data_IF_155904736950
#
_entry.id   IF_155904736950
#
_cell.length_a   1.000
_cell.length_b   1.000
_cell.length_c   1.000
_cell.angle_alpha   90.00
_cell.angle_beta   90.00
_cell.angle_gamma   90.00
#
_symmetry.space_group_name_H-M   'P 1'
#
loop_
_entity.id
_entity.type
_entity.pdbx_description
1 polymer ?
#
# COMPACT_ATOMS: atom_id res chain seq x y z
N UNK A 1 6.73 18.91 43.63
CA UNK A 1 6.24 17.78 42.41
C UNK A 1 6.73 18.54 41.13
N UNK A 2 7.77 18.41 41.01
CA UNK A 2 8.70 18.70 40.09
C UNK A 2 8.09 18.67 38.41
N UNK A 3 8.46 19.56 37.88
CA UNK A 3 8.77 20.00 36.71
C UNK A 3 9.16 19.24 35.61
N UNK A 4 10.47 18.30 35.93
CA UNK A 4 10.98 17.51 35.12
C UNK A 4 10.25 16.37 34.75
N UNK A 5 8.81 15.40 35.67
CA UNK A 5 8.27 14.39 35.94
C UNK A 5 7.29 14.93 34.34
N UNK A 6 6.88 16.19 34.31
CA UNK A 6 6.31 16.10 32.79
C UNK A 6 6.68 16.00 31.11
N UNK A 7 8.09 16.38 31.57
CA UNK A 7 9.31 15.99 30.18
C UNK A 7 9.43 14.33 30.18
N UNK A 8 9.00 13.61 30.94
CA UNK A 8 9.46 12.17 30.82
C UNK A 8 8.08 11.26 30.50
N UNK A 9 6.95 11.88 30.59
CA UNK A 9 5.42 11.23 30.21
C UNK A 9 5.07 11.37 28.57
N UNK A 10 6.05 12.65 28.33
CA UNK A 10 5.83 12.76 26.64
C UNK A 10 6.77 12.04 25.75
N UNK A 11 7.92 11.73 26.28
CA UNK A 11 8.84 10.74 25.31
C UNK A 11 8.11 9.13 25.26
N UNK A 12 7.57 8.31 26.24
CA UNK A 12 6.88 7.29 26.93
C UNK A 12 5.45 7.47 25.79
N UNK A 13 4.61 8.37 26.10
CA UNK A 13 3.28 8.64 25.33
C UNK A 13 3.77 8.39 23.94
N UNK A 14 4.49 9.31 23.63
CA UNK A 14 5.10 9.54 22.06
C UNK A 14 5.24 8.14 21.47
N UNK A 15 6.42 7.44 22.09
CA UNK A 15 7.03 6.24 21.52
C UNK A 15 5.53 5.44 21.86
N UNK A 16 4.77 5.08 22.25
CA UNK A 16 3.18 4.12 22.36
C UNK A 16 2.66 4.69 20.86
N UNK A 17 2.60 5.98 20.94
CA UNK A 17 1.70 6.95 20.02
C UNK A 17 2.38 6.49 18.39
N UNK A 18 3.91 6.42 18.53
CA UNK A 18 4.46 5.95 16.75
C UNK A 18 4.30 4.50 17.04
N UNK A 19 4.67 3.71 17.92
CA UNK A 19 4.15 2.29 18.22
C UNK A 19 2.84 1.89 17.85
N UNK A 20 1.78 2.65 18.21
CA UNK A 20 0.16 2.36 17.59
C UNK A 20 0.09 2.94 16.55
N UNK A 21 0.65 3.60 15.57
CA UNK A 21 0.80 4.18 14.82
C UNK A 21 1.58 3.06 13.56
N UNK A 22 2.79 2.71 14.12
CA UNK A 22 3.45 1.56 13.29
C UNK A 22 2.80 0.26 12.98
N UNK A 23 1.94 -0.09 14.24
CA UNK A 23 1.14 -1.19 14.06
C UNK A 23 0.04 -1.22 12.94
N UNK A 24 -0.47 0.16 12.87
CA UNK A 24 -1.40 0.64 11.75
C UNK A 24 -1.02 0.37 10.49
N UNK A 25 0.35 1.12 10.49
CA UNK A 25 0.72 0.73 8.81
C UNK A 25 1.04 -0.39 7.96
N UNK A 26 1.33 -1.63 9.02
CA UNK A 26 1.93 -2.81 9.06
C UNK A 26 0.63 -3.11 8.45
N UNK A 27 -0.54 -2.88 9.25
CA UNK A 27 -1.74 -3.56 9.13
C UNK A 27 -2.45 -3.19 7.80
N UNK A 28 -2.30 -1.73 6.99
CA UNK A 28 -2.71 -1.24 6.15
C UNK A 28 -2.10 -1.96 4.94
N UNK A 29 -1.04 -2.20 5.29
CA UNK A 29 0.24 -2.60 4.04
C UNK A 29 -0.50 -4.21 3.69
N UNK A 30 -0.60 -5.05 4.97
CA UNK A 30 -1.27 -6.38 4.89
C UNK A 30 -2.54 -6.37 4.06
N UNK A 31 -3.38 -5.36 5.02
CA UNK A 31 -4.55 -5.83 4.06
C UNK A 31 -4.48 -5.32 2.53
N UNK A 32 -3.97 -3.86 2.21
CA UNK A 32 -3.23 -3.65 0.75
C UNK A 32 -2.69 -5.32 0.00
N UNK A 33 -2.53 -5.46 0.69
CA UNK A 33 -1.10 -7.20 -0.03
C UNK A 33 -2.61 -7.87 -0.19
N UNK A 34 -3.72 -8.15 0.69
CA UNK A 34 -4.60 -9.63 0.90
C UNK A 34 -5.54 -8.89 -0.28
N UNK A 35 -5.79 -7.53 -0.69
CA UNK A 35 -6.55 -7.05 -1.96
C UNK A 35 -6.06 -7.00 -2.75
N UNK A 36 -4.93 -7.04 -3.46
CA UNK A 36 -3.63 -7.16 -4.13
C UNK A 36 -3.90 -8.62 -4.43
N UNK A 37 -3.85 -9.73 -3.56
CA UNK A 37 -3.81 -11.08 -4.22
C UNK A 37 -5.12 -11.77 -4.47
N UNK A 38 -6.33 -11.01 -3.76
CA UNK A 38 -8.07 -11.78 -3.74
C UNK A 38 -7.60 -12.03 -5.78
N UNK A 39 -7.66 -13.15 -5.57
CA UNK A 39 -8.29 -13.82 -7.23
C UNK A 39 -7.32 -13.33 -8.23
N UNK A 40 -5.93 -13.61 -8.13
CA UNK A 40 -4.64 -13.47 -8.86
C UNK A 40 -3.70 -14.34 -8.63
N UNK A 41 -3.52 -15.34 -9.77
CA UNK A 41 -2.67 -16.67 -9.29
C UNK A 41 -1.52 -16.48 -10.40
N UNK A 42 -1.06 -14.70 -11.01
CA UNK A 42 -0.20 -15.18 -11.62
C UNK A 42 1.33 -15.84 -11.10
N UNK A 43 2.53 -16.25 -12.04
CA UNK A 43 3.76 -16.18 -11.00
C UNK A 43 4.45 -15.17 -10.65
N UNK A 44 4.39 -13.90 -10.88
CA UNK A 44 5.12 -13.14 -10.20
C UNK A 44 4.29 -13.18 -8.67
N UNK A 45 3.09 -12.96 -8.70
CA UNK A 45 2.42 -13.02 -7.37
C UNK A 45 2.57 -14.11 -6.47
N UNK A 46 2.68 -15.19 -6.60
CA UNK A 46 3.00 -16.55 -6.28
C UNK A 46 4.88 -16.63 -6.05
N UNK A 47 5.75 -15.94 -6.96
CA UNK A 47 6.90 -15.65 -6.34
C UNK A 47 6.66 -14.55 -4.95
N UNK A 48 5.87 -13.87 -4.89
CA UNK A 48 6.00 -12.65 -4.04
C UNK A 48 5.37 -13.38 -2.61
N UNK A 49 4.72 -14.45 -2.62
CA UNK A 49 3.71 -15.32 -1.58
C UNK A 49 4.87 -16.12 -1.27
N UNK A 50 5.71 -16.52 -1.84
CA UNK A 50 6.70 -17.20 -0.85
C UNK A 50 7.49 -16.77 0.13
N UNK A 51 7.92 -15.53 0.25
CA UNK A 51 8.68 -14.49 0.91
C UNK A 51 7.30 -13.53 1.78
N UNK A 52 6.52 -13.56 1.73
CA UNK A 52 5.42 -12.29 1.60
C UNK A 52 5.48 -11.64 3.03
N UNK A 53 5.39 -12.15 3.94
CA UNK A 53 6.06 -11.72 5.34
C UNK A 53 7.08 -10.63 5.45
N UNK A 54 8.35 -11.39 4.87
CA UNK A 54 9.36 -10.35 4.84
C UNK A 54 9.42 -9.58 4.09
N UNK A 55 8.69 -9.35 2.91
CA UNK A 55 8.95 -8.47 2.28
C UNK A 55 7.92 -7.39 2.54
N UNK A 56 6.92 -7.42 3.44
CA UNK A 56 5.92 -6.72 4.03
C UNK A 56 6.76 -5.64 4.70
N UNK A 57 7.14 -6.71 5.66
CA UNK A 57 8.07 -5.80 6.74
C UNK A 57 9.41 -5.09 6.64
N UNK A 58 9.81 -5.50 5.62
CA UNK A 58 10.91 -4.83 4.04
C UNK A 58 10.11 -3.21 3.74
N UNK A 59 8.53 -3.53 3.25
CA UNK A 59 8.97 -2.86 2.64
C UNK A 59 7.96 -1.60 4.20
N UNK A 60 6.99 -2.06 4.66
CA UNK A 60 7.22 -1.29 6.17
C UNK A 60 8.39 -0.20 6.77
N UNK A 61 8.88 -1.01 6.57
CA UNK A 61 10.72 -0.10 7.36
C UNK A 61 11.02 0.77 6.33
N UNK A 62 10.89 0.82 5.01
CA UNK A 62 11.42 1.46 4.11
C UNK A 62 10.34 2.84 3.92
N UNK A 63 9.09 2.66 4.04
CA UNK A 63 7.70 3.60 4.20
C UNK A 63 7.91 4.58 5.48
N UNK A 64 8.32 3.89 6.66
CA UNK A 64 8.77 4.31 7.82
C UNK A 64 9.98 5.43 7.89
N UNK A 65 10.99 5.09 7.23
CA UNK A 65 12.11 5.69 6.63
C UNK A 65 12.18 6.74 5.83
N UNK A 66 10.98 6.93 4.77
CA UNK A 66 11.10 7.72 3.80
C UNK A 66 11.97 7.02 2.23
N UNK A 67 12.41 6.04 2.67
CA UNK A 67 13.77 5.48 1.47
C UNK A 67 12.84 4.33 0.43
N UNK A 68 11.77 4.29 0.44
CA UNK A 68 11.08 3.78 -0.55
C UNK A 68 11.29 4.24 -1.74
N UNK A 69 11.63 3.76 -3.21
CA UNK A 69 11.97 3.95 -4.37
C UNK A 69 11.59 2.95 -5.09
N UNK A 70 10.38 3.50 -5.96
CA UNK A 70 9.85 2.83 -7.02
C UNK A 70 11.03 1.96 -7.86
N UNK A 71 10.13 1.17 -8.44
CA UNK A 71 11.37 -0.36 -9.00
C UNK A 71 10.69 0.25 -10.56
N UNK A 72 11.62 0.13 -11.64
CA UNK A 72 11.20 0.50 -12.66
C UNK A 72 10.22 -0.89 -13.50
N UNK A 73 9.19 -0.47 -14.57
CA UNK A 73 8.19 -1.02 -14.64
C UNK A 73 8.75 -1.71 -15.62
N UNK A 74 7.82 -2.87 -15.70
CA UNK A 74 8.10 -3.78 -17.03
C UNK A 74 7.01 -3.18 -18.33
N UNK A 75 7.94 -3.04 -19.26
CA UNK A 75 7.05 -3.04 -20.44
C UNK A 75 6.62 -4.16 -21.05
N UNK A 76 5.57 -4.67 -22.00
CA UNK A 76 5.60 -5.58 -22.82
C UNK A 76 4.03 -5.13 -23.81
N UNK A 77 3.95 -5.31 -24.96
CA UNK A 77 2.99 -5.43 -25.77
C UNK A 77 2.25 -6.51 -25.45
N UNK A 78 0.62 -6.19 -25.26
CA UNK A 78 -0.40 -7.14 -26.21
C UNK A 78 -1.30 -6.65 -27.10
N UNK A 79 -1.60 -7.46 -27.91
CA UNK A 79 -2.19 -7.47 -29.41
C UNK A 79 -3.88 -7.21 -29.34
N UNK A 80 -4.29 -8.16 -28.25
CA UNK A 80 -6.03 -8.36 -27.96
C UNK A 80 -6.77 -7.79 -27.12
N UNK A 81 -7.47 -6.41 -27.02
CA UNK A 81 -8.12 -6.91 -28.52
C UNK A 81 -7.32 -5.67 -29.47
N UNK A 82 -6.68 -5.07 -28.70
CA UNK A 82 -6.32 -4.26 -29.60
C UNK A 82 -4.61 -3.89 -29.31
N UNK A 83 -3.16 -3.58 -30.25
CA UNK A 83 -2.03 -3.55 -29.71
C UNK A 83 -2.27 -2.51 -28.88
N UNK A 84 -1.51 -2.85 -27.61
CA UNK A 84 -1.12 -1.61 -26.56
C UNK A 84 -0.02 -2.51 -26.02
N UNK A 85 0.82 -1.29 -25.45
CA UNK A 85 1.98 -1.29 -24.69
C UNK A 85 1.41 -1.21 -23.17
N UNK A 86 1.90 -2.37 -22.16
CA UNK A 86 1.83 -2.50 -21.18
C UNK A 86 3.07 -2.33 -19.75
N UNK A 87 2.42 -1.28 -19.02
CA UNK A 87 4.03 -0.77 -18.33
C UNK A 87 3.02 -1.46 -17.13
N UNK A 88 3.45 -2.95 -16.44
CA UNK A 88 3.10 -3.62 -15.22
C UNK A 88 4.00 -2.79 -14.41
N UNK A 89 3.75 -2.34 -13.17
CA UNK A 89 4.66 -2.36 -12.15
C UNK A 89 4.94 -4.13 -11.42
N UNK A 90 5.77 -3.45 -10.76
CA UNK A 90 6.53 -4.82 -9.69
C UNK A 90 5.29 -4.74 -8.96
N UNK A 91 5.11 -6.64 -7.74
CA UNK A 91 4.42 -6.77 -6.76
C UNK A 91 4.40 -6.23 -5.79
N UNK A 92 5.73 -5.62 -5.59
CA UNK A 92 5.96 -4.89 -4.60
C UNK A 92 5.08 -3.10 -4.21
N UNK A 93 5.79 -2.69 -5.34
CA UNK A 93 4.81 -1.50 -5.64
C UNK A 93 3.79 -1.02 -5.88
N UNK A 94 2.57 -2.52 -6.62
CA UNK A 94 1.51 -2.91 -7.24
C UNK A 94 0.63 -2.91 -5.45
N UNK A 95 1.34 -3.31 -4.20
CA UNK A 95 0.67 -3.09 -2.72
C UNK A 95 0.65 -1.72 -2.37
N UNK A 96 1.79 -1.10 -2.49
CA UNK A 96 1.83 0.61 -2.05
C UNK A 96 1.05 1.08 -3.01
N UNK A 97 0.36 1.09 -4.22
CA UNK A 97 -0.69 1.39 -5.06
C UNK A 97 -1.86 1.20 -4.29
N UNK A 98 -2.35 -0.28 -3.59
CA UNK A 98 -3.45 -0.42 -3.33
C UNK A 98 -3.35 0.18 -2.09
N UNK A 99 -2.50 0.31 -1.14
CA UNK A 99 -2.26 0.75 -0.03
C UNK A 99 -2.93 2.69 -0.05
N UNK A 100 -2.53 3.50 -1.21
CA UNK A 100 -2.96 4.60 -1.35
C UNK A 100 -4.11 4.86 -1.93
N UNK A 101 -4.75 3.52 -2.68
CA UNK A 101 -6.10 3.60 -3.23
C UNK A 101 -7.14 3.15 -2.11
N UNK A 102 -6.58 2.59 -1.06
CA UNK A 102 -7.42 2.10 0.22
C UNK A 102 -7.92 3.61 0.63
N UNK A 103 -6.72 4.47 1.03
CA UNK A 103 -7.23 5.72 1.23
C UNK A 103 -7.56 6.79 0.85
N UNK A 104 -7.04 7.42 -0.72
CA UNK A 104 -7.63 8.56 -1.52
C UNK A 104 -9.46 7.65 -1.97
N UNK A 105 -9.22 6.53 -1.91
CA UNK A 105 -10.85 6.46 -3.18
C UNK A 105 -11.98 6.61 -1.96
N UNK A 106 -12.34 6.98 -1.11
CA UNK A 106 -13.13 7.25 -0.33
C UNK A 106 -13.73 8.59 -0.41
N UNK A 107 -12.54 9.79 -0.46
CA UNK A 107 -12.71 11.11 -0.92
C UNK A 107 -13.21 11.46 -2.20
N UNK A 108 -12.88 10.83 -2.93
CA UNK A 108 -12.49 10.57 -4.65
C UNK A 108 -14.52 10.57 -4.87
N UNK A 109 -14.96 9.46 -4.34
CA UNK A 109 -16.43 8.40 -4.75
C UNK A 109 -16.92 10.02 -4.17
N UNK A 110 -17.07 11.28 -3.39
CA UNK A 110 -18.23 11.73 -2.93
C UNK A 110 -18.14 13.12 -3.95
N UNK A 111 -17.24 13.23 -4.59
CA UNK A 111 -16.57 14.17 -6.14
C UNK A 111 -17.00 13.86 -7.30
N UNK A 112 -16.93 12.23 -7.59
CA UNK A 112 -17.05 12.15 -9.11
C UNK A 112 -18.41 12.79 -9.57
N UNK A 113 -18.11 13.02 -10.46
CA UNK A 113 -19.77 13.48 -11.47
C UNK A 113 -20.79 12.06 -11.20
N UNK A 114 -22.13 12.24 -11.77
CA UNK A 114 -22.96 11.20 -11.84
C UNK A 114 -22.68 10.05 -12.56
N UNK A 115 -22.25 10.66 -13.87
CA UNK A 115 -22.01 9.54 -15.24
C UNK A 115 -20.54 9.63 -14.93
N UNK A 116 -19.77 9.62 -14.04
CA UNK A 116 -18.65 8.60 -14.36
C UNK A 116 -18.86 7.26 -13.63
N UNK A 117 -18.99 6.06 -14.40
CA UNK A 117 -19.19 4.70 -14.08
C UNK A 117 -17.54 3.84 -14.16
N UNK A 118 -16.43 4.26 -14.42
CA UNK A 118 -15.60 3.13 -14.58
C UNK A 118 -14.66 3.35 -13.76
N UNK A 119 -14.45 2.28 -13.21
CA UNK A 119 -13.92 1.30 -12.01
C UNK A 119 -14.08 1.54 -10.84
N UNK A 120 -15.41 1.98 -10.38
CA UNK A 120 -16.36 2.15 -9.41
C UNK A 120 -16.98 1.20 -8.70
N UNK A 121 -17.05 0.81 -7.27
CA UNK A 121 -17.78 -0.18 -6.68
C UNK A 121 -19.07 -0.11 -6.92
N UNK A 122 -19.88 -1.28 -7.51
CA UNK A 122 -21.71 -1.09 -7.90
C UNK A 122 -21.96 -0.29 -8.93
N UNK A 123 -21.08 0.22 -10.12
CA UNK A 123 -21.36 1.41 -11.08
C UNK A 123 -21.14 0.63 -12.40
#
# INVERSE_FOLDING_TARGET
MDKLSRLFIWSTHFLIFIHFMKKSLLYHIFIAWKNLRYNKSTKSIVAFELKHEKRLLELTKELENKSYRISPYRCFIIYDPVQREIFAAHVRDRVVHHLLYSIISPFFEKIFIYDNYACRVGK
#
